data_IF_880041293729
#
_entry.id   IF_880041293729
#
_cell.length_a   1.000
_cell.length_b   1.000
_cell.length_c   1.000
_cell.angle_alpha   90.00
_cell.angle_beta   90.00
_cell.angle_gamma   90.00
#
_symmetry.space_group_name_H-M   'P 1'
#
loop_
_entity.id
_entity.type
_entity.pdbx_description
1 polymer ?
#
# COMPACT_ATOMS: atom_id res chain seq x y z
N UNK A 1 -7.98 -9.98 13.11
CA UNK A 1 -6.41 -10.32 11.88
C UNK A 1 -7.23 -10.06 10.70
N UNK A 2 -8.35 -10.89 9.93
CA UNK A 2 -8.53 -10.06 8.23
C UNK A 2 -9.81 -8.93 8.31
N UNK A 3 -10.13 -8.69 9.21
CA UNK A 3 -10.75 -7.68 9.90
C UNK A 3 -10.10 -6.19 10.15
N UNK A 4 -8.86 -6.66 10.99
CA UNK A 4 -7.94 -5.62 11.18
C UNK A 4 -7.33 -4.94 10.27
N UNK A 5 -6.67 -5.99 9.54
CA UNK A 5 -6.13 -5.50 8.05
C UNK A 5 -7.33 -4.95 7.43
N UNK A 6 -8.13 -5.81 6.94
CA UNK A 6 -9.01 -4.85 6.27
C UNK A 6 -9.49 -3.32 6.53
N UNK A 7 -9.50 -2.77 7.60
CA UNK A 7 -9.52 -1.50 8.63
C UNK A 7 -8.01 -0.97 8.47
N UNK A 8 -7.13 -1.76 8.98
CA UNK A 8 -5.61 -0.70 8.52
C UNK A 8 -5.99 -0.28 7.07
N UNK A 9 -5.86 -0.80 5.56
CA UNK A 9 -5.82 -1.17 4.74
C UNK A 9 -6.97 0.35 4.20
N UNK A 10 -8.10 0.31 5.01
CA UNK A 10 -9.00 1.86 5.08
C UNK A 10 -8.34 2.84 5.28
N UNK A 11 -7.73 2.78 6.23
CA UNK A 11 -7.24 4.05 7.20
C UNK A 11 -5.88 4.51 5.91
N UNK A 12 -5.21 3.84 5.11
CA UNK A 12 -4.27 4.52 4.15
C UNK A 12 -4.61 5.34 3.40
N UNK A 13 -3.44 6.27 3.56
CA UNK A 13 -4.01 7.58 2.30
C UNK A 13 -3.82 6.92 1.00
N UNK A 14 -4.78 7.47 -0.07
CA UNK A 14 -5.73 6.75 -1.21
C UNK A 14 -3.99 6.17 -2.19
N UNK A 15 -3.24 7.16 -2.18
CA UNK A 15 -2.46 7.04 -2.91
C UNK A 15 -1.34 5.88 -2.66
N UNK A 16 -1.31 5.79 -1.17
CA UNK A 16 -0.37 4.14 -0.67
C UNK A 16 -1.55 3.42 -0.51
N UNK A 17 -2.46 2.95 -0.34
CA UNK A 17 -3.46 1.91 -0.86
C UNK A 17 -3.54 1.53 -2.51
N UNK A 18 -3.79 2.25 -3.00
CA UNK A 18 -3.50 2.20 -4.11
C UNK A 18 -2.24 1.13 -4.89
N UNK A 19 -1.43 1.36 -4.52
CA UNK A 19 -0.43 0.76 -4.69
C UNK A 19 -0.01 -0.29 -4.53
N UNK A 20 -1.30 -0.88 -3.25
CA UNK A 20 -1.25 -2.20 -2.40
C UNK A 20 -2.02 -3.07 -3.40
N UNK A 21 -3.34 -2.55 -4.06
CA UNK A 21 -4.46 -2.71 -4.97
C UNK A 21 -3.35 -3.20 -5.87
N UNK A 22 -2.68 -1.94 -6.95
CA UNK A 22 -1.98 -2.55 -8.08
C UNK A 22 -1.13 -3.84 -8.13
N UNK A 23 -0.64 -3.65 -6.75
CA UNK A 23 0.23 -4.79 -6.80
C UNK A 23 0.13 -6.13 -6.36
N UNK A 24 -0.76 -5.83 -5.31
CA UNK A 24 -0.93 -7.82 -3.99
C UNK A 24 -2.73 -8.17 -5.39
N UNK A 25 -3.26 -7.31 -5.89
CA UNK A 25 -4.60 -7.54 -6.56
C UNK A 25 -4.11 -8.10 -8.44
N UNK A 26 -4.12 -6.99 -8.52
CA UNK A 26 -3.70 -6.69 -10.02
C UNK A 26 -2.48 -7.09 -10.67
N UNK A 27 -1.55 -7.51 -9.46
CA UNK A 27 -0.55 -8.46 -9.94
C UNK A 27 0.69 -7.51 -10.48
N UNK A 28 0.46 -6.18 -10.71
CA UNK A 28 1.83 -5.82 -11.73
C UNK A 28 2.61 -5.48 -11.35
N UNK A 29 3.61 -5.41 -11.75
CA UNK A 29 5.56 -4.69 -11.39
C UNK A 29 5.09 -3.67 -11.11
N UNK A 30 5.84 -3.03 -10.84
CA UNK A 30 6.88 -1.48 -10.29
C UNK A 30 6.62 -0.95 -11.55
N UNK A 31 7.38 -1.50 -12.74
CA UNK A 31 6.93 -0.71 -14.23
C UNK A 31 6.12 -0.27 -14.60
N UNK A 32 4.93 -0.77 -14.48
CA UNK A 32 3.76 -1.15 -14.99
C UNK A 32 2.77 -0.39 -14.08
N UNK A 33 3.02 -0.25 -13.18
CA UNK A 33 2.36 0.57 -12.10
C UNK A 33 3.12 2.15 -12.45
N UNK A 34 4.21 2.51 -12.53
CA UNK A 34 4.56 3.64 -12.62
C UNK A 34 4.02 4.06 -14.05
N UNK A 35 3.79 3.35 -15.13
CA UNK A 35 3.33 3.92 -16.62
C UNK A 35 1.96 4.19 -15.98
N UNK A 36 0.92 3.45 -15.53
CA UNK A 36 -0.46 3.43 -15.39
C UNK A 36 -0.01 5.13 -14.41
N UNK A 37 0.41 5.03 -13.69
CA UNK A 37 0.22 6.09 -12.17
C UNK A 37 1.04 7.86 -13.18
N UNK A 38 1.37 7.67 -14.30
CA UNK A 38 2.76 8.79 -14.61
C UNK A 38 3.49 9.11 -14.09
N UNK A 39 3.84 8.00 -13.14
CA UNK A 39 5.47 8.77 -12.13
C UNK A 39 6.31 7.81 -12.76
N UNK A 40 7.60 7.18 -11.74
CA UNK A 40 8.99 6.63 -11.70
C UNK A 40 8.63 5.62 -10.40
N UNK A 41 9.24 4.31 -11.35
CA UNK A 41 9.37 3.13 -10.36
C UNK A 41 10.00 3.57 -8.88
N UNK A 42 10.86 4.29 -8.79
CA UNK A 42 11.52 4.94 -7.67
C UNK A 42 9.98 4.94 -6.51
N UNK A 43 9.05 6.08 -6.92
CA UNK A 43 7.85 6.57 -6.74
C UNK A 43 7.18 5.51 -5.71
N UNK A 44 6.56 4.79 -6.87
CA UNK A 44 6.14 3.29 -6.74
C UNK A 44 6.56 2.61 -5.65
N UNK A 45 7.88 2.30 -5.32
CA UNK A 45 8.45 1.89 -4.17
C UNK A 45 8.49 2.32 -3.20
N UNK A 46 8.72 3.78 -2.96
CA UNK A 46 8.61 4.76 -1.99
C UNK A 46 6.99 4.52 -1.14
N UNK A 47 5.89 4.91 -1.92
CA UNK A 47 4.89 4.61 -1.86
C UNK A 47 4.05 3.11 -1.36
N UNK A 48 5.03 2.46 -1.63
CA UNK A 48 4.77 1.05 -1.12
C UNK A 48 5.09 0.70 0.56
N UNK A 49 6.81 1.24 0.27
CA UNK A 49 7.09 1.30 1.51
C UNK A 49 6.63 1.92 2.46
N UNK A 50 6.07 2.94 2.01
CA UNK A 50 5.16 4.23 3.41
C UNK A 50 3.89 3.25 3.74
N UNK A 51 3.06 2.76 2.54
CA UNK A 51 2.20 2.07 2.95
C UNK A 51 2.29 0.79 3.81
N UNK A 52 3.23 0.25 3.87
CA UNK A 52 3.65 -1.47 4.46
C UNK A 52 3.85 -0.92 6.02
N UNK A 53 4.75 0.06 6.13
CA UNK A 53 5.08 0.70 7.68
C UNK A 53 3.70 0.99 8.22
N UNK A 54 2.68 1.72 7.64
CA UNK A 54 2.00 2.36 8.36
C UNK A 54 0.64 1.43 8.58
N UNK A 55 0.23 0.26 7.60
CA UNK A 55 0.08 -0.77 8.25
C UNK A 55 0.23 -1.39 9.37
N UNK A 56 1.52 -1.70 9.38
CA UNK A 56 2.50 -1.94 10.36
C UNK A 56 2.05 -1.59 11.89
N UNK A 57 2.38 -0.30 11.90
CA UNK A 57 2.01 0.49 13.19
C UNK A 57 0.10 0.84 13.14
N UNK A 58 -0.50 0.78 12.31
CA UNK A 58 -2.22 0.21 12.89
C UNK A 58 -2.47 -1.16 13.18
N UNK A 59 -1.60 -1.99 12.77
CA UNK A 59 -1.50 -3.19 13.14
C UNK A 59 -1.20 -3.34 14.85
N UNK A 60 -0.32 -3.40 14.72
CA UNK A 60 0.56 -3.28 16.36
C UNK A 60 -0.11 -1.94 17.25
N UNK A 61 -0.64 -0.95 17.02
CA UNK A 61 -1.48 -0.32 18.58
C UNK A 61 -2.80 -0.87 18.63
N UNK A 62 -3.31 -1.79 17.83
CA UNK A 62 -4.38 -2.84 18.21
C UNK A 62 -3.77 -3.29 19.40
N UNK A 63 -2.81 -3.41 19.76
CA UNK A 63 -2.03 -4.90 20.58
C UNK A 63 -1.92 -4.71 22.12
N UNK A 64 -2.41 -3.42 22.51
CA UNK A 64 -2.39 -3.25 24.00
C UNK A 64 -3.39 -3.23 24.97
#
# INVERSE_FOLDING_TARGET
LLQEVKNALQELPESEREILVLKYLEKLTAEEIAEILGTTERTVWRRHGRAIERVGLILNEGTE
#
